data_IF_222658478605
#
_entry.id   IF_222658478605
#
_cell.length_a   1.000
_cell.length_b   1.000
_cell.length_c   1.000
_cell.angle_alpha   90.00
_cell.angle_beta   90.00
_cell.angle_gamma   90.00
#
_symmetry.space_group_name_H-M   'P 1'
#
loop_
_entity.id
_entity.type
_entity.pdbx_description
1 polymer ?
#
# COMPACT_ATOMS: atom_id res chain seq x y z
N UNK A 1 34.32 12.62 24.46
CA UNK A 1 33.30 12.18 24.37
C UNK A 1 32.11 12.89 23.59
N UNK A 2 32.08 12.17 22.31
CA UNK A 2 31.25 12.88 21.22
C UNK A 2 30.19 11.75 21.56
N UNK A 3 28.88 12.31 21.54
CA UNK A 3 27.56 11.28 21.38
C UNK A 3 26.93 11.78 20.13
N UNK A 4 27.49 10.88 18.85
CA UNK A 4 26.79 11.14 17.60
C UNK A 4 25.30 10.31 17.97
N UNK A 5 24.46 11.17 17.85
CA UNK A 5 23.17 11.36 17.52
C UNK A 5 22.68 11.05 16.66
N UNK A 6 23.30 9.52 16.08
CA UNK A 6 22.83 9.19 14.57
C UNK A 6 21.34 8.96 14.84
N UNK A 7 21.11 10.19 14.21
CA UNK A 7 19.42 10.30 13.98
C UNK A 7 19.01 8.87 13.21
N UNK A 8 18.15 7.71 14.06
CA UNK A 8 17.39 6.73 13.58
C UNK A 8 16.53 6.77 12.42
N UNK A 9 16.81 6.75 10.98
CA UNK A 9 16.00 6.71 10.07
C UNK A 9 15.07 5.72 10.30
N UNK A 10 13.79 5.83 10.68
CA UNK A 10 12.51 4.80 10.80
C UNK A 10 12.42 4.87 9.61
N UNK A 11 12.30 3.37 9.21
CA UNK A 11 11.78 2.81 7.80
C UNK A 11 10.77 2.25 7.74
N UNK A 12 9.88 3.61 7.13
CA UNK A 12 8.42 3.17 7.15
C UNK A 12 8.41 2.25 6.07
N UNK A 13 7.25 1.58 6.28
CA UNK A 13 6.77 0.54 5.71
C UNK A 13 5.37 0.61 5.57
N UNK A 14 5.05 0.39 3.96
CA UNK A 14 3.35 0.43 3.68
C UNK A 14 3.19 -0.40 2.37
N UNK A 15 2.10 -0.81 2.29
CA UNK A 15 1.77 -1.73 1.26
C UNK A 15 1.71 -0.65 0.14
N UNK A 16 2.26 -1.20 -1.37
CA UNK A 16 1.63 -0.92 -2.70
C UNK A 16 0.59 -1.40 -3.16
N UNK A 17 -0.87 -0.84 -3.54
CA UNK A 17 -2.05 -0.85 -3.82
C UNK A 17 -2.52 0.02 -5.24
N UNK A 18 -1.89 -0.72 -6.40
CA UNK A 18 -2.58 -0.23 -7.63
C UNK A 18 -3.61 0.05 -7.67
N UNK A 19 -4.54 0.81 -7.98
CA UNK A 19 -5.60 0.99 -8.84
C UNK A 19 -5.37 1.00 -10.10
N UNK A 20 -6.35 -0.28 -11.00
CA UNK A 20 -5.95 -0.36 -12.57
C UNK A 20 -6.86 0.49 -13.17
N UNK A 21 -6.21 1.60 -14.29
CA UNK A 21 -6.86 2.57 -15.02
C UNK A 21 -8.07 1.58 -15.05
N UNK A 22 -8.87 2.84 -15.60
CA UNK A 22 -10.35 2.49 -16.41
C UNK A 22 -10.58 1.73 -17.87
N UNK A 23 -9.66 2.24 -18.68
CA UNK A 23 -9.25 1.74 -20.18
C UNK A 23 -8.92 0.16 -19.65
N UNK A 24 -8.20 -0.31 -19.21
CA UNK A 24 -7.75 -1.62 -18.98
C UNK A 24 -9.10 -2.54 -19.10
N UNK A 25 -10.47 -2.12 -18.24
CA UNK A 25 -11.74 -2.91 -18.60
C UNK A 25 -12.42 -2.39 -19.68
N UNK A 26 -12.09 -1.93 -20.70
CA UNK A 26 -12.71 -1.81 -22.43
C UNK A 26 -13.96 -0.65 -21.93
N UNK A 27 -13.93 0.01 -20.77
CA UNK A 27 -15.72 0.77 -21.13
C UNK A 27 -16.45 -0.61 -19.83
N UNK A 28 -15.88 -1.29 -19.73
CA UNK A 28 -17.47 -1.97 -18.62
C UNK A 28 -17.09 -1.95 -17.36
N UNK A 29 -17.70 -0.69 -17.14
CA UNK A 29 -17.98 0.31 -16.03
C UNK A 29 -18.42 -1.05 -14.14
N UNK A 30 -19.22 -2.20 -14.90
CA UNK A 30 -19.71 -3.22 -13.57
C UNK A 30 -18.61 -3.56 -13.36
N UNK A 31 -17.32 -4.07 -14.34
CA UNK A 31 -16.14 -4.72 -13.57
C UNK A 31 -15.35 -4.33 -12.82
N UNK A 32 -14.94 -2.52 -13.60
CA UNK A 32 -14.12 -1.89 -12.93
C UNK A 32 -14.63 -1.56 -11.47
N UNK A 33 -16.00 -1.17 -11.15
CA UNK A 33 -16.38 -0.89 -9.71
C UNK A 33 -16.41 -2.00 -9.02
N UNK A 34 -16.82 -2.97 -9.72
CA UNK A 34 -16.74 -4.45 -8.74
C UNK A 34 -14.89 -4.80 -8.62
N UNK A 35 -14.27 -4.59 -9.01
CA UNK A 35 -12.67 -4.88 -9.06
C UNK A 35 -12.10 -3.32 -7.89
N UNK A 36 -12.67 -2.37 -7.87
CA UNK A 36 -12.58 -1.55 -6.75
C UNK A 36 -13.29 -1.64 -5.32
N UNK A 37 -14.30 -2.28 -5.95
CA UNK A 37 -15.04 -2.83 -4.49
C UNK A 37 -14.17 -4.22 -3.42
N UNK A 38 -13.72 -4.80 -4.61
CA UNK A 38 -12.43 -5.96 -4.16
C UNK A 38 -10.96 -5.26 -3.36
N UNK A 39 -11.02 -4.65 -4.07
CA UNK A 39 -9.19 -3.76 -3.47
C UNK A 39 -10.29 -3.00 -2.07
N UNK A 40 -10.99 -1.88 -1.98
CA UNK A 40 -11.59 -1.31 -0.79
C UNK A 40 -11.81 -2.42 0.24
N UNK A 41 -12.54 -3.43 -0.08
CA UNK A 41 -13.35 -4.42 0.84
C UNK A 41 -11.47 -4.99 1.50
N UNK A 42 -11.12 -5.62 0.76
CA UNK A 42 -9.55 -6.29 1.10
C UNK A 42 -9.18 -5.49 1.56
N UNK A 43 -8.57 -3.99 1.84
CA UNK A 43 -7.84 -2.89 2.38
C UNK A 43 -8.39 -3.08 3.64
N UNK A 44 -9.92 -3.06 3.84
CA UNK A 44 -10.59 -2.79 5.12
C UNK A 44 -10.54 -3.72 5.87
N UNK A 45 -10.34 -5.11 5.43
CA UNK A 45 -10.05 -6.28 6.27
C UNK A 45 -8.97 -5.73 6.31
N UNK A 46 -7.82 -5.85 6.12
CA UNK A 46 -6.39 -5.77 6.33
C UNK A 46 -6.20 -4.81 7.78
N UNK A 47 -6.87 -3.68 7.58
CA UNK A 47 -7.06 -2.36 8.83
C UNK A 47 -7.56 -3.64 10.06
N UNK A 48 -9.11 -3.98 9.58
CA UNK A 48 -9.73 -4.83 10.81
C UNK A 48 -8.65 -5.54 11.28
N UNK A 49 -7.83 -6.56 11.12
CA UNK A 49 -7.34 -7.34 11.44
C UNK A 49 -6.17 -6.45 12.95
N UNK A 50 -5.29 -5.78 11.65
CA UNK A 50 -4.55 -4.81 12.69
C UNK A 50 -4.90 -4.16 14.08
N UNK A 51 -6.36 -4.06 13.80
CA UNK A 51 -7.30 -3.32 15.22
C UNK A 51 -7.39 -4.09 16.12
N UNK A 52 -8.21 -5.55 15.86
CA UNK A 52 -8.77 -6.34 16.28
C UNK A 52 -7.55 -7.02 17.28
N UNK A 53 -6.26 -7.39 16.50
CA UNK A 53 -5.18 -8.68 16.99
C UNK A 53 -3.96 -8.03 16.30
N UNK A 54 -3.05 -7.33 16.85
CA UNK A 54 -1.72 -7.15 16.77
C UNK A 54 -1.36 -8.40 16.76
N UNK A 55 -1.34 -9.48 17.32
CA UNK A 55 -0.51 -10.57 17.03
C UNK A 55 -0.58 -11.19 16.02
N UNK A 56 -2.05 -11.42 15.31
CA UNK A 56 -2.75 -12.17 14.10
C UNK A 56 -2.05 -11.24 12.60
N UNK A 57 -1.72 -9.96 13.16
CA UNK A 57 -1.65 -8.75 12.18
C UNK A 57 -0.24 -9.07 11.85
N UNK A 58 0.59 -9.08 13.24
CA UNK A 58 1.96 -9.50 12.89
C UNK A 58 2.76 -11.01 12.49
N UNK A 59 1.66 -11.55 12.34
CA UNK A 59 1.72 -13.24 12.28
C UNK A 59 1.64 -13.58 10.47
N UNK A 60 1.11 -12.46 10.21
CA UNK A 60 0.18 -12.15 8.75
C UNK A 60 0.99 -11.58 7.74
N UNK A 61 2.00 -10.61 8.02
CA UNK A 61 3.28 -10.01 7.71
C UNK A 61 4.56 -11.10 7.60
N UNK A 62 4.49 -11.57 8.62
CA UNK A 62 5.68 -12.65 8.51
C UNK A 62 5.47 -14.00 6.94
N UNK A 63 4.44 -13.85 7.86
CA UNK A 63 4.08 -15.81 7.02
C UNK A 63 3.63 -15.84 5.56
N UNK A 64 2.73 -14.84 5.23
CA UNK A 64 2.34 -14.87 4.38
C UNK A 64 2.57 -13.64 2.75
N UNK A 65 3.46 -12.89 3.50
CA UNK A 65 4.26 -11.76 3.02
C UNK A 65 5.83 -11.67 3.28
N UNK A 66 6.43 -12.19 3.92
CA UNK A 66 8.05 -12.49 4.15
C UNK A 66 8.10 -11.23 4.56
N UNK A 67 7.52 -10.31 5.18
CA UNK A 67 7.58 -9.11 5.97
C UNK A 67 8.73 -9.68 7.50
N UNK A 68 10.01 -8.99 7.22
CA UNK A 68 11.07 -8.76 8.03
C UNK A 68 10.66 -7.43 8.99
N UNK A 69 10.00 -8.07 10.31
CA UNK A 69 9.25 -6.72 11.41
C UNK A 69 10.54 -7.24 12.89
N UNK A 70 11.34 -7.74 12.44
CA UNK A 70 12.33 -8.03 13.50
C UNK A 70 11.86 -8.62 14.33
N UNK A 71 13.32 -8.78 15.76
CA UNK A 71 12.64 -9.14 16.46
C UNK A 71 12.83 -7.93 18.41
N UNK A 72 12.11 -8.69 19.48
CA UNK A 72 12.45 -7.55 20.45
C UNK A 72 13.64 -7.47 20.75
N UNK A 73 14.19 -5.98 20.89
CA UNK A 73 15.30 -5.75 20.88
C UNK A 73 16.10 -5.36 19.98
N UNK A 74 15.88 -5.87 18.57
CA UNK A 74 16.40 -5.35 17.86
C UNK A 74 15.53 -3.47 17.35
N UNK A 75 16.56 -2.27 16.59
CA UNK A 75 16.50 -1.64 15.59
C UNK A 75 14.73 -1.17 14.75
N UNK A 76 14.78 -2.82 14.02
CA UNK A 76 13.44 -3.08 13.14
C UNK A 76 12.41 -3.42 13.89
N UNK A 77 12.26 -3.76 15.39
CA UNK A 77 11.15 -4.31 16.11
C UNK A 77 10.33 -3.24 16.52
N UNK A 78 8.99 -2.83 15.71
CA UNK A 78 8.15 -2.09 16.34
C UNK A 78 7.10 -2.95 17.00
N UNK A 79 6.93 -2.09 18.32
CA UNK A 79 5.98 -2.55 19.15
C UNK A 79 4.45 -2.83 18.25
N UNK A 80 4.15 -1.92 17.86
CA UNK A 80 2.70 -1.60 16.90
C UNK A 80 3.13 -1.44 15.87
N UNK A 81 2.66 -2.20 14.53
CA UNK A 81 3.14 -2.28 13.30
C UNK A 81 1.60 -1.34 12.84
N UNK A 82 1.81 -0.32 11.95
CA UNK A 82 0.80 0.14 11.45
C UNK A 82 0.16 -0.51 9.86
N UNK A 83 -1.12 -0.67 9.73
CA UNK A 83 -1.34 -0.65 8.29
C UNK A 83 -1.29 0.34 7.22
N UNK A 84 -0.54 0.85 7.09
CA UNK A 84 -0.30 1.88 6.12
C UNK A 84 -0.29 1.54 4.35
N UNK A 85 -0.84 1.98 3.60
CA UNK A 85 -1.18 1.91 2.46
C UNK A 85 -0.37 2.97 1.31
N UNK A 86 0.38 2.61 0.10
CA UNK A 86 0.50 3.58 -0.53
C UNK A 86 -0.58 3.07 -2.10
N UNK A 87 -1.74 4.06 -2.30
CA UNK A 87 -2.62 3.92 -2.87
C UNK A 87 -1.65 5.05 -4.58
N UNK A 88 -1.26 4.00 -5.83
CA UNK A 88 -1.24 4.42 -6.84
C UNK A 88 -1.99 4.44 -8.17
N UNK A 89 -2.67 5.71 -8.74
CA UNK A 89 -3.87 5.53 -9.11
C UNK A 89 -3.05 5.67 -10.67
N UNK A 90 -2.97 4.61 -11.39
CA UNK A 90 -2.89 4.76 -12.66
C UNK A 90 -3.72 5.61 -14.03
N UNK A 91 -2.97 6.78 -13.63
CA UNK A 91 -4.48 7.50 -14.71
C UNK A 91 -3.85 7.52 -15.43
N UNK A 92 -4.47 6.72 -17.04
CA UNK A 92 -3.62 6.30 -18.09
C UNK A 92 -3.41 8.07 -18.41
N UNK A 93 -2.01 8.06 -19.02
CA UNK A 93 -1.20 9.60 -19.54
C UNK A 93 -2.46 10.02 -20.95
N UNK A 94 -3.09 11.12 -20.69
CA UNK A 94 -4.24 11.79 -21.46
C UNK A 94 -3.06 11.73 -22.46
N UNK A 95 -2.86 11.26 -23.13
CA UNK A 95 -1.80 11.60 -24.43
C UNK A 95 -2.69 12.58 -25.07
N UNK A 96 -2.13 14.24 -24.99
CA UNK A 96 -2.57 15.05 -25.76
C UNK A 96 -3.20 14.92 -27.28
N UNK A 97 -4.60 15.05 -26.98
CA UNK A 97 -4.64 15.13 -28.12
C UNK A 97 -4.21 16.55 -29.02
N UNK A 98 -3.09 16.07 -29.49
CA UNK A 98 -2.72 17.79 -29.97
C UNK A 98 -3.60 18.14 -30.88
N UNK A 99 -4.21 18.67 -30.67
CA UNK A 99 -5.02 19.92 -31.71
C UNK A 99 -3.94 20.33 -32.87
N UNK A 100 -4.06 19.27 -33.73
CA UNK A 100 -3.97 19.79 -35.30
C UNK A 100 -4.53 21.19 -35.55
N UNK A 101 -4.39 22.24 -35.30
CA UNK A 101 -4.85 23.38 -36.31
C UNK A 101 -4.93 23.16 -37.52
N UNK A 102 -6.23 23.29 -38.17
CA UNK A 102 -5.84 23.50 -39.50
C UNK A 102 -4.97 24.38 -39.88
N UNK A 103 -4.34 24.50 -41.06
CA UNK A 103 -3.80 26.06 -41.98
C UNK A 103 -4.98 26.31 -42.62
#
# INVERSE_FOLDING_TARGET
MRSDHEGCEVSIRYFRVTIPPRDEFNGDEILYQAKLQQIREGLALLVAVKLVDQAAWRFMLVSYWDVDVGREGEQLFEEEIPARFELTLNLASDTSRRYALPK
#
